data_IF_663657153650
#
_entry.id   IF_663657153650
#
_cell.length_a   1.000
_cell.length_b   1.000
_cell.length_c   1.000
_cell.angle_alpha   90.00
_cell.angle_beta   90.00
_cell.angle_gamma   90.00
#
_symmetry.space_group_name_H-M   'P 1'
#
loop_
_entity.id
_entity.type
_entity.pdbx_description
1 polymer ?
#
# COMPACT_ATOMS: atom_id res chain seq x y z
N UNK A 1 59.30 32.80 -53.11
CA UNK A 1 58.52 31.51 -53.77
C UNK A 1 57.77 30.79 -53.01
N UNK A 2 56.40 31.35 -53.05
CA UNK A 2 55.38 30.32 -51.73
C UNK A 2 54.82 29.46 -51.95
N UNK A 3 54.84 28.50 -51.39
CA UNK A 3 53.97 27.44 -52.08
C UNK A 3 52.81 27.13 -50.68
N UNK A 4 51.26 27.60 -51.28
CA UNK A 4 50.28 27.28 -50.73
C UNK A 4 49.49 26.05 -50.77
N UNK A 5 49.73 25.28 -49.66
CA UNK A 5 49.53 23.93 -49.33
C UNK A 5 47.96 23.92 -48.90
N UNK A 6 46.91 23.54 -49.67
CA UNK A 6 45.88 23.52 -49.05
C UNK A 6 45.06 22.34 -48.30
N UNK A 7 44.53 22.52 -47.36
CA UNK A 7 43.83 21.85 -46.10
C UNK A 7 42.56 21.12 -46.50
N UNK A 8 42.49 19.95 -46.59
CA UNK A 8 41.06 19.62 -46.76
C UNK A 8 40.66 19.31 -45.82
N UNK A 9 39.22 20.16 -45.74
CA UNK A 9 38.40 20.01 -44.48
C UNK A 9 37.69 18.53 -44.28
N UNK A 10 37.69 17.66 -43.89
CA UNK A 10 36.31 16.61 -43.44
C UNK A 10 35.57 16.79 -42.58
N UNK A 11 34.40 16.95 -43.01
CA UNK A 11 33.11 17.18 -42.13
C UNK A 11 32.64 15.71 -42.07
N UNK A 12 33.28 15.34 -40.17
CA UNK A 12 32.83 14.39 -40.22
C UNK A 12 31.29 14.52 -39.63
N UNK A 13 30.09 14.14 -40.17
CA UNK A 13 28.56 14.02 -39.06
C UNK A 13 28.76 13.13 -38.20
N UNK A 14 28.48 13.66 -37.44
CA UNK A 14 28.48 12.88 -36.21
C UNK A 14 26.88 12.70 -35.63
N UNK A 15 26.40 11.11 -36.37
CA UNK A 15 24.88 10.88 -36.67
C UNK A 15 25.06 10.68 -34.48
N UNK A 16 24.34 11.77 -33.67
CA UNK A 16 23.73 11.07 -31.97
C UNK A 16 23.03 10.38 -32.21
N UNK A 17 22.70 9.24 -32.37
CA UNK A 17 21.64 8.36 -31.95
C UNK A 17 20.70 8.81 -30.86
N UNK A 18 20.07 9.14 -30.39
CA UNK A 18 19.39 9.07 -29.10
C UNK A 18 18.70 8.12 -29.11
N UNK A 19 19.15 7.09 -28.34
CA UNK A 19 18.53 5.99 -27.14
C UNK A 19 17.42 6.62 -26.91
N UNK A 20 16.16 6.92 -26.91
CA UNK A 20 15.08 7.20 -26.02
C UNK A 20 14.73 5.79 -25.27
N UNK A 21 15.23 5.72 -23.92
CA UNK A 21 15.35 4.89 -22.92
C UNK A 21 13.52 4.88 -22.56
N UNK A 22 12.89 4.52 -22.84
CA UNK A 22 11.25 4.12 -22.66
C UNK A 22 11.58 3.25 -21.01
N UNK A 23 12.27 3.67 -20.31
CA UNK A 23 12.22 3.38 -18.84
C UNK A 23 10.69 3.01 -18.64
N UNK A 24 10.19 1.81 -18.59
CA UNK A 24 8.93 1.95 -17.71
C UNK A 24 8.24 2.27 -16.54
N UNK A 25 7.59 3.14 -16.36
CA UNK A 25 7.46 3.74 -14.57
C UNK A 25 7.01 2.48 -13.80
N UNK A 26 7.64 2.10 -13.41
CA UNK A 26 7.40 1.14 -12.17
C UNK A 26 6.19 1.73 -11.35
N UNK A 27 5.33 1.55 -11.72
CA UNK A 27 3.46 1.56 -10.91
C UNK A 27 4.42 1.25 -9.51
N UNK A 28 4.41 1.61 -8.63
CA UNK A 28 4.14 0.87 -7.20
C UNK A 28 3.35 -0.05 -7.39
N UNK A 29 3.41 -1.21 -6.76
CA UNK A 29 1.96 -2.49 -6.91
C UNK A 29 0.87 -2.19 -6.09
N UNK A 30 -0.17 -1.86 -6.40
CA UNK A 30 -0.98 -1.73 -5.72
C UNK A 30 -1.34 -2.52 -4.35
N UNK A 31 -1.36 -2.22 -3.30
CA UNK A 31 -1.42 -2.90 -1.73
C UNK A 31 -2.20 -3.44 -1.71
N UNK A 32 -3.67 -2.94 -2.10
CA UNK A 32 -4.86 -3.55 -2.40
C UNK A 32 -5.38 -3.46 -3.35
N UNK A 33 -5.85 -4.41 -4.32
CA UNK A 33 -6.56 -4.53 -5.24
C UNK A 33 -7.94 -4.50 -5.20
N UNK A 34 -9.05 -3.76 -5.87
CA UNK A 34 -10.58 -4.13 -5.75
C UNK A 34 -10.77 -4.94 -6.02
N UNK A 35 -12.20 -5.86 -5.20
CA UNK A 35 -13.02 -6.96 -6.01
C UNK A 35 -13.62 -7.64 -4.49
N UNK A 36 -13.76 -9.40 -4.73
CA UNK A 36 -14.48 -9.69 -3.93
C UNK A 36 -13.27 -10.18 -2.73
N UNK A 37 -13.43 -9.81 -1.73
CA UNK A 37 -12.06 -10.33 -0.58
C UNK A 37 -12.75 -11.17 0.28
N UNK A 38 -12.20 -12.16 0.73
CA UNK A 38 -12.33 -13.22 2.04
C UNK A 38 -11.13 -12.80 3.06
N UNK A 39 -11.85 -12.48 4.16
CA UNK A 39 -10.86 -12.44 5.44
C UNK A 39 -11.66 -13.50 6.59
N UNK A 40 -10.44 -13.99 7.16
CA UNK A 40 -9.93 -14.97 7.89
C UNK A 40 -9.48 -14.59 9.67
N UNK A 41 -10.24 -14.43 10.28
CA UNK A 41 -9.94 -14.21 11.88
C UNK A 41 -9.80 -14.99 12.69
N UNK A 42 -8.35 -15.42 13.34
CA UNK A 42 -8.27 -16.28 13.72
C UNK A 42 -7.96 -15.53 15.57
N UNK A 43 -8.89 -16.01 16.48
CA UNK A 43 -8.61 -15.39 17.82
C UNK A 43 -8.54 -16.66 19.10
N UNK A 44 -7.98 -16.14 19.99
CA UNK A 44 -7.66 -17.57 20.63
C UNK A 44 -8.16 -19.08 20.35
N UNK A 45 -8.04 -19.42 18.97
CA UNK A 45 -7.68 -20.66 18.42
C UNK A 45 -9.03 -20.89 17.45
N UNK A 46 -10.26 -20.27 17.79
CA UNK A 46 -11.66 -19.85 16.97
C UNK A 46 -11.28 -19.26 15.58
N UNK A 47 -11.59 -19.64 14.36
CA UNK A 47 -11.51 -18.84 13.39
C UNK A 47 -12.99 -18.20 13.16
N UNK A 48 -13.60 -16.82 12.38
CA UNK A 48 -14.53 -16.62 11.45
C UNK A 48 -13.78 -16.26 10.03
N UNK A 49 -14.50 -16.52 9.04
CA UNK A 49 -14.32 -15.81 7.75
C UNK A 49 -15.70 -15.43 6.97
N UNK A 50 -15.02 -14.01 6.59
CA UNK A 50 -16.14 -12.97 6.19
C UNK A 50 -16.13 -12.47 4.75
N UNK A 51 -16.79 -12.44 4.03
CA UNK A 51 -16.82 -12.14 2.60
C UNK A 51 -17.47 -10.56 2.61
N UNK A 52 -16.32 -9.34 1.65
CA UNK A 52 -16.70 -8.25 1.42
C UNK A 52 -16.16 -7.80 0.06
N UNK A 53 -16.83 -7.09 -0.46
CA UNK A 53 -17.02 -6.26 -2.19
C UNK A 53 -15.99 -5.51 -1.30
N UNK A 54 -14.47 -4.99 -1.97
CA UNK A 54 -13.44 -3.58 -1.65
C UNK A 54 -13.65 -3.21 -3.31
N UNK A 55 -14.48 -1.85 -3.51
CA UNK A 55 -14.45 -0.84 -4.33
C UNK A 55 -13.22 -0.36 -4.54
N UNK A 56 -13.16 0.29 -5.72
CA UNK A 56 -11.87 1.19 -6.47
C UNK A 56 -11.93 1.60 -5.49
N UNK A 57 -12.67 2.36 -5.07
CA UNK A 57 -12.43 3.94 -4.50
C UNK A 57 -12.35 3.48 -2.71
N UNK A 58 -12.33 2.12 -2.09
CA UNK A 58 -11.62 1.70 -0.36
C UNK A 58 -10.83 1.34 -1.50
N UNK A 59 -9.94 0.67 -2.39
CA UNK A 59 -8.87 0.29 -2.21
C UNK A 59 -7.86 1.34 -2.83
N UNK A 60 -8.48 2.47 -3.39
CA UNK A 60 -7.34 3.43 -2.92
C UNK A 60 -6.79 3.93 -2.00
N UNK A 61 -7.74 4.06 -0.81
CA UNK A 61 -7.68 5.20 0.86
C UNK A 61 -6.73 3.78 1.19
N UNK A 62 -6.47 2.42 0.79
CA UNK A 62 -5.49 1.68 1.42
C UNK A 62 -4.09 2.14 0.59
N UNK A 63 -4.58 2.37 -0.74
CA UNK A 63 -3.07 2.47 -1.56
C UNK A 63 -2.51 4.17 -1.61
N UNK A 64 -2.93 4.57 -0.56
CA UNK A 64 -2.53 6.10 -0.61
C UNK A 64 -1.21 6.30 0.62
N UNK A 65 -0.75 7.17 0.64
CA UNK A 65 0.49 7.45 1.76
C UNK A 65 -0.39 7.56 3.10
N UNK A 66 0.62 7.71 4.03
CA UNK A 66 0.77 7.15 5.60
C UNK A 66 -0.55 8.95 5.92
N UNK A 67 -0.39 9.78 5.36
CA UNK A 67 -1.21 11.28 5.43
C UNK A 67 -2.91 10.76 5.12
N UNK A 68 -2.74 10.04 3.45
CA UNK A 68 -4.19 10.21 3.61
C UNK A 68 -5.07 9.01 4.08
N UNK A 69 -4.38 8.03 4.31
CA UNK A 69 -4.43 6.59 4.98
C UNK A 69 -5.31 7.31 6.69
N UNK A 70 -4.17 8.37 7.34
CA UNK A 70 -4.55 8.89 8.75
C UNK A 70 -5.92 9.29 8.40
N UNK A 71 -6.29 10.14 7.75
CA UNK A 71 -7.23 11.05 7.05
C UNK A 71 -8.34 10.38 6.96
N UNK A 72 -8.01 8.91 6.43
CA UNK A 72 -9.67 8.34 6.07
C UNK A 72 -9.98 7.57 7.50
N UNK A 73 -8.63 6.96 8.15
CA UNK A 73 -9.08 6.44 9.59
C UNK A 73 -10.09 7.53 10.60
N UNK A 74 -9.47 8.53 10.68
CA UNK A 74 -10.13 9.40 11.45
C UNK A 74 -11.38 9.59 11.02
N UNK A 75 -11.80 10.13 9.73
CA UNK A 75 -13.05 10.26 8.97
C UNK A 75 -13.95 9.26 9.26
N UNK A 76 -13.11 7.97 9.45
CA UNK A 76 -14.33 6.69 9.57
C UNK A 76 -14.61 6.29 10.99
N UNK A 77 -13.65 6.62 12.06
CA UNK A 77 -13.03 6.50 13.68
C UNK A 77 -14.79 7.76 14.12
N UNK A 78 -15.32 8.84 13.07
CA UNK A 78 -16.41 9.99 13.59
C UNK A 78 -15.96 10.37 15.18
N UNK A 79 -15.09 10.76 15.51
CA UNK A 79 -14.74 10.94 16.94
C UNK A 79 -14.88 9.72 17.95
N UNK A 80 -15.35 8.68 17.61
CA UNK A 80 -15.04 7.55 18.72
C UNK A 80 -13.92 6.96 18.81
N UNK A 81 -12.76 7.36 18.54
CA UNK A 81 -11.52 7.13 18.56
C UNK A 81 -10.63 8.35 18.35
N UNK A 82 -9.53 8.35 18.96
CA UNK A 82 -8.51 8.65 18.53
C UNK A 82 -7.16 7.98 17.74
N UNK A 83 -6.47 8.56 17.10
CA UNK A 83 -5.53 8.03 16.23
C UNK A 83 -4.10 7.91 16.09
N UNK A 84 -3.47 7.39 17.02
CA UNK A 84 -2.19 7.73 17.79
C UNK A 84 -1.31 7.49 16.69
N UNK A 85 -1.03 6.79 15.98
CA UNK A 85 -0.56 6.37 14.79
C UNK A 85 -1.02 5.98 13.79
N UNK A 86 -0.32 5.71 12.27
CA UNK A 86 -0.95 5.36 11.15
C UNK A 86 0.21 5.39 10.56
N UNK A 87 0.89 4.56 10.43
CA UNK A 87 2.18 4.65 9.34
C UNK A 87 2.20 3.49 7.87
N UNK A 88 2.64 3.82 6.80
CA UNK A 88 2.76 3.16 6.21
C UNK A 88 4.29 2.65 5.55
N UNK A 89 4.46 1.29 5.29
CA UNK A 89 5.73 1.29 5.34
C UNK A 89 6.33 -0.20 3.98
N UNK A 90 6.19 0.60 2.50
CA UNK A 90 6.25 -0.13 1.71
C UNK A 90 4.75 -0.75 2.20
N UNK A 91 4.54 -2.19 1.36
CA UNK A 91 3.35 -3.17 1.72
C UNK A 91 2.66 -3.05 3.08
N UNK A 92 3.50 -2.50 3.91
CA UNK A 92 2.94 -2.66 4.86
C UNK A 92 2.35 -1.45 6.30
N UNK A 93 1.17 -1.47 6.89
CA UNK A 93 0.19 -0.59 7.00
C UNK A 93 0.25 -0.88 8.17
N UNK A 94 0.52 -0.02 9.40
CA UNK A 94 0.52 -0.45 11.08
C UNK A 94 -0.22 0.74 11.55
N UNK A 95 -1.29 0.85 12.37
CA UNK A 95 -1.58 2.01 13.09
C UNK A 95 -2.29 1.47 14.49
N UNK A 96 -2.38 2.30 15.49
CA UNK A 96 -2.66 2.22 16.88
C UNK A 96 -4.11 3.05 16.95
N UNK A 97 -5.14 2.73 17.40
CA UNK A 97 -6.37 3.59 18.08
C UNK A 97 -6.70 3.24 19.18
N UNK A 98 -6.79 4.92 20.07
CA UNK A 98 -7.50 4.85 21.66
C UNK A 98 -9.15 5.16 21.26
N UNK A 99 -10.18 4.15 21.67
CA UNK A 99 -11.50 3.83 21.85
C UNK A 99 -11.82 3.85 23.19
N UNK A 100 -12.71 4.73 23.63
CA UNK A 100 -12.89 4.39 25.03
C UNK A 100 -11.44 4.38 26.20
N UNK A 101 -11.79 2.98 26.71
CA UNK A 101 -11.23 2.15 27.46
C UNK A 101 -10.43 1.00 26.72
N UNK A 102 -10.67 1.07 25.06
CA UNK A 102 -9.92 0.25 24.19
C UNK A 102 -9.01 0.45 23.48
N UNK A 103 -7.64 0.39 23.90
CA UNK A 103 -6.69 0.45 22.52
C UNK A 103 -6.57 -0.67 21.58
N UNK A 104 -6.21 -0.21 20.23
CA UNK A 104 -6.25 -1.06 19.18
C UNK A 104 -5.26 -0.77 18.58
N UNK A 105 -4.09 -2.15 18.32
CA UNK A 105 -2.89 -2.02 17.31
C UNK A 105 -2.93 -2.68 16.48
N UNK A 106 -3.04 -2.84 14.96
CA UNK A 106 -3.19 -3.25 13.90
C UNK A 106 -1.73 -3.16 13.08
N UNK A 107 -0.91 -3.99 12.57
CA UNK A 107 0.14 -4.40 11.56
C UNK A 107 -0.42 -5.28 10.32
N UNK A 108 -0.65 -4.91 9.20
CA UNK A 108 -1.15 -5.60 8.00
C UNK A 108 0.02 -6.01 6.85
N UNK A 109 0.92 -6.76 6.56
CA UNK A 109 0.81 -6.58 5.14
C UNK A 109 0.12 -7.64 3.83
N UNK A 110 0.34 -6.31 2.71
CA UNK A 110 -0.05 -6.59 1.55
C UNK A 110 0.91 -7.18 0.55
N UNK A 111 0.55 -8.71 -0.03
CA UNK A 111 1.04 -9.20 -1.06
C UNK A 111 -0.14 -9.39 -2.45
N UNK A 112 -0.30 -8.40 -2.75
CA UNK A 112 -1.02 -7.87 -4.33
C UNK A 112 -2.54 -8.51 -3.89
N UNK A 113 -3.12 -9.98 -4.50
CA UNK A 113 -4.23 -11.13 -4.11
C UNK A 113 -4.30 -11.32 -2.64
N UNK A 114 -3.22 -11.38 -1.85
CA UNK A 114 -3.10 -11.99 -0.37
C UNK A 114 -3.13 -10.60 0.65
N UNK A 115 -3.45 -10.67 1.75
CA UNK A 115 -2.42 -9.97 2.97
C UNK A 115 -2.61 -10.88 3.93
N UNK A 116 -1.76 -10.67 5.22
CA UNK A 116 -1.88 -11.35 6.70
C UNK A 116 -1.25 -10.45 7.61
N UNK A 117 -1.71 -10.58 8.61
CA UNK A 117 -1.69 -9.45 9.59
C UNK A 117 -2.00 -9.88 10.94
N UNK A 118 -1.97 -8.80 12.03
CA UNK A 118 -2.71 -9.03 13.38
C UNK A 118 -3.13 -7.75 13.75
N UNK A 119 -4.24 -8.17 14.76
CA UNK A 119 -4.79 -6.99 16.12
C UNK A 119 -4.70 -7.09 17.03
N UNK A 120 -4.40 -6.72 17.58
CA UNK A 120 -4.23 -6.40 19.64
C UNK A 120 -5.01 -5.48 19.53
N UNK A 121 -6.27 -5.81 20.75
CA UNK A 121 -7.27 -5.51 21.24
C UNK A 121 -6.92 -5.29 22.65
N UNK A 122 -6.79 -4.52 23.45
CA UNK A 122 -6.56 -4.13 24.89
C UNK A 122 -7.53 -3.67 25.70
N UNK A 123 -8.05 -4.00 26.36
CA UNK A 123 -9.52 -3.65 27.07
C UNK A 123 -9.45 -3.54 28.70
N UNK A 124 -9.18 -2.98 29.48
CA UNK A 124 -8.89 -2.87 31.24
C UNK A 124 -7.75 -3.52 31.74
N UNK A 125 -6.52 -3.04 30.39
CA UNK A 125 -5.31 -4.23 30.96
C UNK A 125 -5.24 -5.63 30.40
N UNK A 126 -6.53 -6.32 29.70
CA UNK A 126 -6.27 -7.49 29.42
C UNK A 126 -5.98 -6.53 27.61
N UNK A 127 -5.56 -7.49 27.14
CA UNK A 127 -4.92 -8.21 25.73
C UNK A 127 -5.72 -9.55 24.99
N UNK A 128 -6.17 -9.41 23.80
CA UNK A 128 -6.88 -10.05 22.82
C UNK A 128 -5.65 -10.24 21.52
N UNK A 129 -5.10 -10.81 21.02
CA UNK A 129 -4.66 -11.24 19.99
C UNK A 129 -5.18 -11.82 18.75
N UNK A 130 -5.72 -11.58 17.42
CA UNK A 130 -6.71 -11.74 16.19
C UNK A 130 -5.63 -11.42 15.12
N UNK A 131 -5.30 -12.83 14.99
CA UNK A 131 -4.70 -12.75 13.60
C UNK A 131 -5.45 -13.34 12.42
N UNK A 132 -4.92 -12.10 11.39
CA UNK A 132 -6.06 -11.94 10.06
C UNK A 132 -5.33 -12.73 9.08
N UNK A 133 -6.05 -12.84 8.18
CA UNK A 133 -5.64 -13.42 6.86
C UNK A 133 -6.63 -13.15 5.75
N UNK A 134 -6.31 -12.36 4.31
CA UNK A 134 -7.21 -12.29 3.44
C UNK A 134 -6.70 -12.75 1.99
N UNK A 135 -7.83 -13.15 1.23
CA UNK A 135 -7.65 -13.11 0.02
C UNK A 135 -8.36 -12.63 -0.77
N UNK A 136 -8.28 -11.84 -2.06
CA UNK A 136 -9.14 -12.12 -3.19
C UNK A 136 -9.99 -13.15 -4.07
N UNK A 137 -10.81 -13.45 -4.28
CA UNK A 137 -11.94 -14.22 -4.60
C UNK A 137 -12.16 -14.07 -6.26
N UNK A 138 -11.87 -12.70 -6.71
CA UNK A 138 -12.23 -12.11 -8.58
C UNK A 138 -12.74 -10.63 -8.27
N UNK A 139 -13.40 -10.59 -8.87
CA UNK A 139 -14.47 -9.45 -9.10
C UNK A 139 -15.55 -9.59 -8.59
N UNK A 140 -16.26 -8.22 -7.55
CA UNK A 140 -17.31 -7.99 -6.82
C UNK A 140 -18.39 -8.52 -7.62
N UNK A 141 -19.30 -9.59 -6.87
CA UNK A 141 -20.99 -9.62 -7.19
C UNK A 141 -21.63 -8.39 -7.97
#
# INVERSE_FOLDING_TARGET
MTRISRLKRFSSLALLGGLCCCMPALRAAERMVSGQWEFSMTTEGATRTMRQCITADKASEFNGDSKSGREYAEKNAKGRCAINSYEIAGDTVSYSLACGSTDIQSVTTFHGDTSDGSLITTTEGKSVSTQIKARRLGACP
#
